data_IF_722850249006
#
_entry.id   IF_722850249006
#
_cell.length_a   1.000
_cell.length_b   1.000
_cell.length_c   1.000
_cell.angle_alpha   90.00
_cell.angle_beta   90.00
_cell.angle_gamma   90.00
#
_symmetry.space_group_name_H-M   'P 1'
#
loop_
_entity.id
_entity.type
_entity.pdbx_description
1 polymer ?
#
# COMPACT_ATOMS: atom_id res chain seq x y z
N UNK A 1 -7.68 12.55 10.49
CA UNK A 1 -7.28 11.53 10.62
C UNK A 1 -6.88 10.99 9.06
N UNK A 2 -5.39 10.51 8.98
CA UNK A 2 -4.38 10.04 7.81
C UNK A 2 -4.19 8.10 7.78
N UNK A 3 -4.40 7.73 7.54
CA UNK A 3 -3.91 6.44 6.67
C UNK A 3 -2.35 6.54 6.33
N UNK A 4 -1.55 6.14 7.08
CA UNK A 4 -0.27 6.12 6.72
C UNK A 4 0.60 4.45 6.72
N UNK A 5 1.03 4.02 5.63
CA UNK A 5 1.76 2.66 5.97
C UNK A 5 2.50 2.91 6.93
N UNK A 6 2.42 1.78 7.72
CA UNK A 6 3.65 0.97 9.09
C UNK A 6 4.71 0.97 8.99
N UNK A 7 5.01 0.03 7.36
CA UNK A 7 6.92 -0.10 7.42
C UNK A 7 6.54 -0.18 5.77
N UNK A 8 7.61 0.67 5.40
CA UNK A 8 7.70 0.35 3.93
C UNK A 8 8.28 -0.59 3.28
N UNK A 9 9.68 -0.76 3.58
CA UNK A 9 10.32 -2.31 3.98
C UNK A 9 9.26 -3.77 3.94
N UNK A 10 8.37 -3.86 5.03
CA UNK A 10 7.76 -4.68 5.11
C UNK A 10 6.74 -4.66 4.35
N UNK A 11 6.41 -4.11 3.52
CA UNK A 11 5.41 -3.84 2.17
C UNK A 11 5.63 -4.22 1.03
N UNK A 12 7.39 -4.05 1.23
CA UNK A 12 8.03 -4.19 -0.59
C UNK A 12 8.73 -5.93 -0.14
N UNK A 13 8.85 -6.28 1.06
CA UNK A 13 9.19 -7.38 0.93
C UNK A 13 7.61 -8.75 1.20
N UNK A 14 6.44 -7.91 1.11
CA UNK A 14 5.46 -8.66 1.32
C UNK A 14 4.70 -8.42 -0.30
N UNK A 15 4.91 -7.96 -1.02
CA UNK A 15 4.89 -7.80 -2.60
C UNK A 15 5.90 -8.27 -3.44
N UNK A 16 7.07 -8.99 -2.87
CA UNK A 16 8.53 -9.52 -3.67
C UNK A 16 7.45 -11.19 -3.15
N UNK A 17 7.36 -11.39 -1.53
CA UNK A 17 6.54 -12.66 -1.30
C UNK A 17 5.61 -13.17 -2.04
N UNK A 18 4.53 -11.81 -2.71
CA UNK A 18 3.33 -12.13 -3.46
C UNK A 18 3.52 -12.13 -5.04
N UNK A 19 4.57 -12.38 -5.32
CA UNK A 19 5.10 -12.37 -6.83
C UNK A 19 4.63 -10.83 -7.75
N UNK A 20 5.05 -10.17 -7.02
CA UNK A 20 4.90 -8.20 -7.64
C UNK A 20 6.14 -8.22 -7.23
N UNK A 21 6.06 -6.96 -8.28
CA UNK A 21 7.03 -5.58 -8.61
C UNK A 21 6.02 -4.68 -7.92
N UNK A 22 6.43 -3.43 -7.39
CA UNK A 22 5.54 -2.15 -7.08
C UNK A 22 5.09 -1.70 -8.22
N UNK A 23 5.68 -1.62 -9.62
CA UNK A 23 5.12 -1.32 -11.04
C UNK A 23 4.15 -1.98 -11.29
N UNK A 24 4.44 -3.47 -11.17
CA UNK A 24 3.05 -4.76 -11.43
C UNK A 24 1.75 -4.26 -10.54
N UNK A 25 2.31 -4.42 -9.33
CA UNK A 25 0.91 -4.13 -8.24
C UNK A 25 -0.15 -2.86 -8.66
N UNK A 26 0.88 -1.62 -8.63
CA UNK A 26 0.28 -0.42 -8.85
C UNK A 26 -0.97 -0.13 -9.98
N UNK A 27 -0.70 -1.33 -11.29
CA UNK A 27 -1.03 -1.31 -12.18
C UNK A 27 -2.23 -2.33 -11.98
N UNK A 28 -2.08 -3.47 -11.43
CA UNK A 28 -2.98 -4.48 -10.75
C UNK A 28 -4.01 -3.65 -9.72
N UNK A 29 -3.43 -2.55 -8.90
CA UNK A 29 -4.52 -2.13 -8.40
C UNK A 29 -5.43 -0.35 -8.68
N UNK A 30 -4.91 -0.46 -9.90
CA UNK A 30 -5.26 0.18 -10.88
C UNK A 30 -4.89 2.23 -10.47
N UNK A 31 -3.82 2.13 -10.02
CA UNK A 31 -2.92 3.23 -9.41
C UNK A 31 -1.56 3.80 -10.39
N UNK A 32 -0.92 4.43 -10.17
CA UNK A 32 0.20 5.32 -10.95
C UNK A 32 1.38 4.53 -10.00
N UNK A 33 2.30 3.80 -10.58
CA UNK A 33 3.52 3.41 -9.56
C UNK A 33 3.82 4.82 -9.04
N UNK A 34 4.29 6.21 -9.22
CA UNK A 34 4.49 7.12 -8.74
C UNK A 34 3.73 7.51 -7.24
N UNK A 35 2.57 7.56 -7.61
CA UNK A 35 1.08 7.38 -6.39
C UNK A 35 1.42 6.22 -5.69
N UNK A 36 1.95 5.32 -5.81
CA UNK A 36 2.17 3.94 -4.78
C UNK A 36 3.13 4.44 -4.13
N UNK A 37 4.42 4.83 -4.64
CA UNK A 37 5.72 5.10 -4.21
C UNK A 37 5.70 6.20 -2.99
N UNK A 38 4.53 7.44 -3.29
CA UNK A 38 4.38 8.57 -2.81
C UNK A 38 3.94 7.98 -1.49
N UNK A 39 2.89 7.21 -1.17
CA UNK A 39 1.65 6.87 -0.34
C UNK A 39 3.04 5.44 0.58
N UNK A 40 3.76 5.04 0.12
CA UNK A 40 4.60 3.68 0.87
C UNK A 40 5.53 4.92 1.55
N UNK A 41 6.13 5.95 0.69
CA UNK A 41 7.32 6.87 1.88
C UNK A 41 6.82 7.94 2.46
N UNK A 42 5.14 7.47 2.85
CA UNK A 42 4.36 8.89 3.25
C UNK A 42 4.67 10.34 3.11
N UNK A 43 4.86 10.32 1.74
CA UNK A 43 4.77 11.76 1.12
C UNK A 43 3.43 12.10 0.94
N UNK A 44 2.37 11.39 0.62
CA UNK A 44 0.57 11.15 0.42
C UNK A 44 0.53 10.14 1.47
N UNK A 45 -1.11 10.59 1.47
CA UNK A 45 -1.56 9.48 2.39
C UNK A 45 -2.94 8.91 0.95
N UNK A 46 -2.72 7.52 1.97
CA UNK A 46 -3.94 6.83 0.37
C UNK A 46 -5.59 7.31 1.09
N UNK A 47 -6.54 7.49 -0.13
CA UNK A 47 -7.86 7.00 0.21
C UNK A 47 -8.08 5.78 1.24
N UNK A 48 -8.86 5.59 2.25
CA UNK A 48 -10.13 4.28 2.28
C UNK A 48 -9.72 3.59 1.43
N UNK A 49 -10.14 3.88 0.09
CA UNK A 49 -10.82 3.00 -1.03
C UNK A 49 -9.56 2.40 -1.70
N UNK A 50 -8.40 3.60 -1.57
CA UNK A 50 -6.99 2.59 -2.05
C UNK A 50 -6.45 1.96 -0.93
N UNK A 51 -6.28 2.07 0.19
CA UNK A 51 -6.29 1.36 1.25
C UNK A 51 -6.69 0.30 1.26
N UNK A 52 -7.86 -0.08 1.45
CA UNK A 52 -9.23 -0.64 0.97
C UNK A 52 -8.40 -2.28 -0.16
N UNK A 53 -8.75 -1.05 -1.39
CA UNK A 53 -7.97 -2.19 -2.81
C UNK A 53 -6.60 -3.13 -2.46
N UNK A 54 -5.67 -2.24 -1.67
CA UNK A 54 -4.16 -2.73 -1.30
C UNK A 54 -4.31 -3.70 -0.55
N UNK A 55 -4.97 -4.08 0.40
CA UNK A 55 -5.60 -4.95 1.58
C UNK A 55 -6.17 -6.59 0.76
N UNK A 56 -7.32 -6.25 0.12
CA UNK A 56 -8.00 -6.57 -0.74
C UNK A 56 -6.98 -7.44 -1.74
N UNK A 57 -6.01 -6.84 -2.27
CA UNK A 57 -5.26 -7.62 -3.34
C UNK A 57 -4.03 -8.29 -2.84
N UNK A 58 -3.89 -8.11 -1.90
CA UNK A 58 -2.77 -8.88 -1.25
C UNK A 58 -3.17 -9.32 -0.23
N UNK A 59 -4.75 -9.93 0.42
CA UNK A 59 -5.13 -10.92 1.24
C UNK A 59 -4.97 -10.46 2.55
N UNK A 60 -4.67 -9.33 2.90
CA UNK A 60 -4.16 -8.96 4.22
C UNK A 60 -5.13 -8.10 5.05
N UNK A 61 -5.04 -8.09 6.32
CA UNK A 61 -5.82 -7.33 7.44
C UNK A 61 -5.38 -5.83 7.25
N UNK A 62 -6.16 -5.01 7.35
CA UNK A 62 -6.06 -3.51 7.07
C UNK A 62 -4.65 -2.85 8.16
N UNK A 63 -4.76 -4.09 9.66
CA UNK A 63 -3.66 -3.15 10.57
C UNK A 63 -2.46 -3.83 10.16
N UNK A 64 -2.34 -4.92 9.30
CA UNK A 64 -1.15 -5.76 8.57
C UNK A 64 -0.45 -4.47 7.69
N UNK A 65 -0.99 -3.93 7.45
CA UNK A 65 -0.49 -2.59 6.16
C UNK A 65 -0.22 -1.50 6.96
N UNK A 66 -1.30 -0.73 7.32
CA UNK A 66 -1.83 0.82 7.69
C UNK A 66 -2.00 0.94 8.97
N UNK A 67 -1.79 1.95 9.22
CA UNK A 67 -2.14 3.31 11.21
C UNK A 67 -2.78 4.41 10.51
N UNK A 68 -3.99 4.26 11.92
CA UNK A 68 -4.64 5.73 11.57
C UNK A 68 -3.99 6.68 12.58
N UNK A 69 -4.04 7.58 12.17
CA UNK A 69 -3.64 8.63 12.94
C UNK A 69 -4.43 9.64 13.04
N UNK A 70 -4.15 10.59 14.17
CA UNK A 70 -5.26 11.88 13.93
C UNK A 70 -5.05 12.77 13.57
#
# INVERSE_FOLDING_TARGET
>A
MKIVFKDAEQFQITLIRKGFSQRQFSKKIGISEAYLHQIINQKKNPSPAVAKKITEHLELDFDDIFTVQI
#
